data_IF_062573404989
#
_entry.id   IF_062573404989
#
_cell.length_a   1.000
_cell.length_b   1.000
_cell.length_c   1.000
_cell.angle_alpha   90.00
_cell.angle_beta   90.00
_cell.angle_gamma   90.00
#
_symmetry.space_group_name_H-M   'P 1'
#
loop_
_entity.id
_entity.type
_entity.pdbx_description
1 polymer ?
#
# COMPACT_ATOMS: atom_id res chain seq x y z
N UNK A 1 10.95 17.42 -10.61
CA UNK A 1 10.79 16.49 -9.64
C UNK A 1 11.62 16.78 -8.57
N UNK A 2 10.87 17.34 -7.20
CA UNK A 2 11.66 17.16 -5.96
C UNK A 2 12.31 16.06 -5.76
N UNK A 3 13.73 16.23 -5.05
CA UNK A 3 14.47 14.61 -4.55
C UNK A 3 14.50 15.33 -3.18
N UNK A 4 14.14 13.67 -2.50
CA UNK A 4 14.15 13.92 -1.07
C UNK A 4 15.15 12.78 -0.82
N UNK A 5 16.45 13.48 -0.10
CA UNK A 5 17.55 12.74 0.15
C UNK A 5 17.64 12.56 1.50
N UNK A 6 17.97 10.50 1.62
CA UNK A 6 17.42 10.15 2.97
C UNK A 6 19.41 10.11 3.39
N UNK A 7 19.59 9.91 5.14
CA UNK A 7 20.86 9.90 5.46
C UNK A 7 21.15 8.51 4.77
N UNK A 8 22.40 8.33 4.28
CA UNK A 8 23.29 7.01 4.20
C UNK A 8 23.43 5.94 5.04
N UNK A 9 23.54 4.87 4.92
CA UNK A 9 23.25 3.81 5.76
C UNK A 9 24.29 3.03 5.72
N UNK A 10 24.43 1.50 5.81
CA UNK A 10 25.23 0.62 5.75
C UNK A 10 25.03 0.21 3.97
N UNK A 11 25.81 -0.97 4.05
CA UNK A 11 25.76 -0.96 1.86
C UNK A 11 24.52 -1.65 1.63
N UNK A 12 24.07 -1.04 0.49
CA UNK A 12 23.22 -1.68 0.04
C UNK A 12 23.21 -2.70 -0.38
N UNK A 13 22.15 -3.44 -0.17
CA UNK A 13 21.97 -5.01 -1.34
C UNK A 13 21.20 -4.88 -2.27
N UNK A 14 21.46 -4.83 -3.54
CA UNK A 14 20.48 -4.95 -4.62
C UNK A 14 20.33 -6.05 -5.53
N UNK A 15 20.68 -7.42 -4.81
CA UNK A 15 20.39 -8.53 -5.12
C UNK A 15 18.92 -9.20 -4.53
N UNK A 16 18.35 -8.22 -3.55
CA UNK A 16 17.17 -8.80 -2.88
C UNK A 16 16.59 -7.89 -2.66
N UNK A 17 15.46 -8.25 -1.98
CA UNK A 17 14.38 -7.25 -1.32
C UNK A 17 13.53 -8.42 -0.78
N UNK A 18 12.30 -7.49 0.06
CA UNK A 18 11.60 -8.18 0.92
C UNK A 18 10.25 -7.46 1.54
N UNK A 19 9.34 -7.84 1.12
CA UNK A 19 8.03 -7.65 1.97
C UNK A 19 7.72 -8.50 3.07
N UNK A 20 7.81 -7.92 4.28
CA UNK A 20 7.23 -8.32 5.50
C UNK A 20 5.25 -8.10 5.78
N UNK A 21 4.61 -8.93 5.73
CA UNK A 21 3.58 -8.38 6.11
C UNK A 21 2.70 -8.30 7.60
N UNK A 22 2.93 -7.23 8.08
CA UNK A 22 2.71 -7.13 9.26
C UNK A 22 0.90 -7.16 9.73
N UNK A 23 -0.10 -6.72 8.64
CA UNK A 23 -1.32 -6.87 8.62
C UNK A 23 -2.50 -6.24 7.84
N UNK A 24 -3.26 -6.23 7.76
CA UNK A 24 -4.36 -5.22 6.84
C UNK A 24 -3.45 -4.70 5.43
N UNK A 25 -2.99 -3.40 5.47
CA UNK A 25 -2.86 -3.09 4.53
C UNK A 25 -1.02 -2.19 4.78
N UNK A 26 -0.89 -2.35 5.85
CA UNK A 26 0.91 -2.80 7.04
C UNK A 26 1.59 -3.32 6.21
N UNK A 27 2.46 -3.13 5.43
CA UNK A 27 3.70 -3.89 5.32
C UNK A 27 5.19 -3.04 5.09
N UNK A 28 6.28 -4.12 5.49
CA UNK A 28 7.55 -3.26 5.47
C UNK A 28 8.43 -3.80 4.27
N UNK A 29 8.60 -2.78 3.59
CA UNK A 29 9.16 -2.74 2.27
C UNK A 29 10.59 -2.86 2.48
N UNK A 30 11.76 -3.56 1.78
CA UNK A 30 13.10 -3.37 2.31
C UNK A 30 13.78 -3.57 0.74
N UNK A 31 14.36 -2.61 0.38
CA UNK A 31 15.37 -3.39 -0.71
C UNK A 31 16.65 -2.15 -0.77
N UNK A 32 17.28 -2.36 -1.59
CA UNK A 32 18.34 -0.91 -1.63
C UNK A 32 19.22 -0.04 -0.65
N UNK A 33 19.17 -0.52 0.32
CA UNK A 33 18.91 0.09 1.67
C UNK A 33 17.94 0.86 1.96
N UNK A 34 16.92 0.96 1.36
CA UNK A 34 15.53 2.03 1.56
C UNK A 34 14.46 0.88 2.42
N UNK A 35 13.98 1.76 3.22
CA UNK A 35 13.18 0.94 4.34
C UNK A 35 11.83 1.70 4.29
N UNK A 36 10.28 0.78 3.79
CA UNK A 36 9.23 1.67 3.60
C UNK A 36 8.51 1.17 4.30
N UNK A 37 7.36 1.80 5.02
CA UNK A 37 6.18 1.34 6.04
C UNK A 37 5.20 2.18 5.03
N UNK A 38 4.19 0.95 4.71
CA UNK A 38 2.75 1.36 4.24
C UNK A 38 1.81 1.22 5.60
N UNK A 39 0.72 2.11 4.84
CA UNK A 39 -0.46 2.26 5.57
C UNK A 39 -0.29 1.58 7.08
N UNK A 40 0.40 2.59 7.73
CA UNK A 40 0.60 2.11 8.73
C UNK A 40 -0.77 2.19 10.17
N UNK A 41 -1.11 0.66 10.33
CA UNK A 41 -2.16 0.41 11.21
C UNK A 41 -1.95 -0.49 12.28
N UNK A 42 -1.45 -0.50 13.93
CA UNK A 42 -1.72 -1.35 14.52
C UNK A 42 -2.02 -1.34 15.83
N UNK A 43 -3.40 -1.09 15.54
CA UNK A 43 -4.25 -1.00 16.48
C UNK A 43 -4.61 -2.67 17.01
N UNK A 44 -4.56 -2.96 18.27
CA UNK A 44 -4.82 -4.14 19.00
C UNK A 44 -6.18 -4.98 18.32
N UNK A 45 -6.01 -6.25 18.11
CA UNK A 45 -7.40 -7.11 18.05
C UNK A 45 -8.41 -6.73 19.12
N UNK A 46 -9.34 -6.36 18.72
CA UNK A 46 -10.56 -5.96 19.64
C UNK A 46 -11.00 -4.55 20.14
N UNK A 47 -9.53 -3.81 19.82
CA UNK A 47 -9.97 -1.87 19.47
C UNK A 47 -10.87 -2.04 18.33
N UNK A 48 -11.16 -0.47 18.13
CA UNK A 48 -11.86 0.05 17.09
C UNK A 48 -11.52 1.83 16.79
N UNK A 49 -11.72 1.73 15.71
CA UNK A 49 -11.05 2.69 14.74
C UNK A 49 -12.64 3.37 14.18
N UNK A 50 -12.25 4.57 14.24
CA UNK A 50 -13.32 5.46 13.28
C UNK A 50 -12.89 5.27 11.31
N UNK A 51 -13.42 4.87 10.86
CA UNK A 51 -12.98 4.89 9.48
C UNK A 51 -14.16 6.50 8.67
N UNK A 52 -14.45 6.78 9.45
CA UNK A 52 -15.21 8.49 9.29
C UNK A 52 -16.92 7.76 8.97
N UNK A 53 -17.72 9.37 8.74
CA UNK A 53 -18.95 9.53 8.05
C UNK A 53 -20.05 8.46 9.46
N UNK A 54 -19.22 8.08 10.81
CA UNK A 54 -20.04 7.38 11.82
C UNK A 54 -19.83 5.83 11.35
N UNK A 55 -19.29 5.61 11.03
CA UNK A 55 -18.45 3.93 10.61
C UNK A 55 -17.66 3.90 11.41
N UNK A 56 -17.83 2.83 12.18
CA UNK A 56 -16.45 2.41 13.43
C UNK A 56 -16.37 0.75 12.92
N UNK A 57 -14.92 0.46 13.13
CA UNK A 57 -14.53 -0.95 12.66
C UNK A 57 -13.68 -0.97 13.90
N UNK A 58 -14.05 -2.41 14.04
CA UNK A 58 -13.28 -3.31 15.14
C UNK A 58 -11.91 -3.92 14.46
N UNK A 59 -10.56 -3.63 15.36
CA UNK A 59 -9.39 -4.69 14.96
C UNK A 59 -10.01 -6.32 15.03
N UNK A 60 -10.25 -7.11 13.93
CA UNK A 60 -10.53 -8.51 14.09
C UNK A 60 -9.53 -9.55 14.26
N UNK A 61 -7.37 -9.18 13.72
CA UNK A 61 -6.86 -10.02 14.15
C UNK A 61 -5.56 -8.88 15.26
N UNK A 62 -4.86 -9.52 15.49
CA UNK A 62 -3.30 -8.99 16.43
C UNK A 62 -2.72 -8.28 14.67
N UNK A 63 -1.90 -7.76 15.07
CA UNK A 63 -0.54 -7.20 13.70
C UNK A 63 0.18 -8.42 14.11
N UNK A 64 1.39 -8.04 13.79
CA UNK A 64 2.42 -9.38 13.79
C UNK A 64 3.36 -8.65 14.54
N UNK A 65 3.41 -6.99 14.40
CA UNK A 65 4.28 -6.61 15.52
C UNK A 65 3.76 -5.12 15.73
N UNK A 66 4.10 -4.55 16.92
CA UNK A 66 3.96 -3.04 16.91
C UNK A 66 4.97 -1.98 16.57
N UNK A 67 5.02 -0.45 16.86
CA UNK A 67 5.55 0.37 16.10
C UNK A 67 6.67 0.06 16.65
N UNK A 68 7.40 -0.27 17.85
CA UNK A 68 8.75 -0.72 19.01
C UNK A 68 9.19 -1.27 18.33
N UNK A 69 8.50 -2.16 17.67
CA UNK A 69 9.27 -4.04 17.47
C UNK A 69 10.06 -3.47 15.81
N UNK A 70 9.50 -2.08 15.08
CA UNK A 70 9.77 -1.92 13.40
C UNK A 70 11.63 -1.96 13.58
N UNK A 71 12.44 -2.44 12.63
CA UNK A 71 13.14 -1.38 12.15
C UNK A 71 13.67 -0.21 12.06
N UNK A 72 14.64 0.99 11.89
CA UNK A 72 14.51 1.99 11.28
C UNK A 72 13.79 1.74 10.30
N UNK A 73 13.24 2.71 10.07
CA UNK A 73 12.11 3.52 8.87
C UNK A 73 12.66 4.26 8.05
N UNK A 74 12.72 4.29 7.09
CA UNK A 74 13.71 5.96 6.00
C UNK A 74 12.26 6.61 5.51
N UNK A 75 10.69 5.77 5.45
CA UNK A 75 10.01 6.73 4.74
C UNK A 75 8.63 5.89 5.38
N UNK A 76 7.47 6.79 5.18
CA UNK A 76 5.85 6.38 4.99
C UNK A 76 5.43 6.18 3.82
N UNK A 77 4.90 5.48 3.34
CA UNK A 77 4.22 5.49 1.61
C UNK A 77 2.34 5.35 2.21
N UNK A 78 1.53 6.29 2.34
CA UNK A 78 0.15 6.11 2.41
C UNK A 78 -0.61 6.25 1.34
N UNK A 79 -1.43 5.51 1.09
CA UNK A 79 -2.42 5.26 0.29
C UNK A 79 -3.69 6.53 0.36
N UNK A 80 -4.05 6.46 2.14
CA UNK A 80 -4.81 7.61 2.14
C UNK A 80 -5.39 7.71 3.57
N UNK A 81 -5.98 8.74 3.97
CA UNK A 81 -6.37 8.86 5.54
C UNK A 81 -7.32 8.21 5.86
N UNK A 82 -7.42 7.05 5.99
CA UNK A 82 -8.75 6.12 6.89
C UNK A 82 -7.97 6.04 7.88
N UNK A 83 -8.48 5.36 9.14
CA UNK A 83 -8.47 4.98 10.46
C UNK A 83 -7.52 3.37 10.18
N UNK A 84 -7.82 2.55 9.69
CA UNK A 84 -7.58 1.38 9.18
C UNK A 84 -6.44 1.07 8.45
N UNK A 85 -5.87 2.42 7.89
CA UNK A 85 -4.63 3.00 7.32
C UNK A 85 -3.97 3.57 7.74
N UNK A 86 -4.31 4.75 8.29
CA UNK A 86 -3.57 5.37 9.31
C UNK A 86 -4.01 5.45 11.05
N UNK A 87 -3.80 5.06 11.99
CA UNK A 87 -4.69 4.34 12.76
C UNK A 87 -3.80 5.25 14.63
N UNK A 88 -4.86 5.42 15.66
CA UNK A 88 -4.10 6.58 16.57
C UNK A 88 -3.01 5.84 16.97
N UNK A 89 -2.40 4.29 16.97
CA UNK A 89 -1.45 4.48 17.53
C UNK A 89 -0.37 4.56 16.48
N UNK A 90 -0.45 4.18 15.21
CA UNK A 90 0.80 5.17 14.55
C UNK A 90 0.94 6.53 14.90
N UNK A 91 -0.20 7.40 14.66
CA UNK A 91 -0.16 8.61 14.92
C UNK A 91 0.38 9.47 16.21
N UNK A 92 -0.07 8.34 17.52
CA UNK A 92 0.94 8.33 18.47
C UNK A 92 2.49 7.93 18.39
N UNK A 93 2.90 6.80 18.06
CA UNK A 93 4.46 6.16 18.25
C UNK A 93 5.12 6.24 17.36
N UNK A 94 4.81 6.74 15.81
CA UNK A 94 5.55 6.86 15.11
C UNK A 94 6.53 7.94 15.01
N UNK A 95 7.85 8.03 14.41
CA UNK A 95 8.49 9.15 14.28
C UNK A 95 7.94 10.21 13.53
N UNK A 96 7.94 11.47 13.87
CA UNK A 96 7.04 12.80 13.28
C UNK A 96 8.04 13.04 12.17
N UNK A 97 9.49 12.90 12.34
CA UNK A 97 10.35 13.15 11.14
C UNK A 97 10.45 12.21 10.13
N UNK A 98 9.53 11.34 10.12
CA UNK A 98 9.71 10.25 9.29
C UNK A 98 8.80 11.56 7.75
N UNK A 99 9.23 11.34 6.62
CA UNK A 99 8.80 11.73 5.33
C UNK A 99 7.31 10.97 5.11
N UNK A 100 6.37 11.47 5.07
CA UNK A 100 5.37 10.60 4.21
C UNK A 100 4.93 11.13 2.53
N UNK A 101 4.75 10.21 2.19
CA UNK A 101 4.84 10.24 0.96
C UNK A 101 2.80 9.83 0.59
N UNK A 102 2.06 10.68 0.20
CA UNK A 102 0.72 9.99 0.04
C UNK A 102 -0.08 11.00 -0.59
N UNK A 103 -2.13 11.15 -0.54
CA UNK A 103 -2.67 11.89 -1.43
C UNK A 103 -2.15 13.59 -0.50
N UNK A 104 -2.93 15.11 -1.55
CA UNK A 104 -2.70 16.13 -0.47
C UNK A 104 -4.04 15.95 0.75
N UNK A 105 -5.49 15.29 0.90
CA UNK A 105 -6.05 15.13 1.94
C UNK A 105 -5.40 14.17 2.85
N UNK A 106 -4.33 13.43 3.06
CA UNK A 106 -3.37 12.81 3.99
C UNK A 106 -2.25 13.58 4.54
N UNK A 107 -1.78 14.25 3.58
CA UNK A 107 -0.90 15.05 4.19
C UNK A 107 -1.21 15.86 4.85
N UNK A 108 -2.55 16.94 4.37
CA UNK A 108 -3.23 17.91 5.61
C UNK A 108 -3.66 17.47 6.61
N UNK A 109 -3.65 16.45 6.83
CA UNK A 109 -4.37 16.05 8.09
C UNK A 109 -3.36 15.45 8.82
N UNK A 110 -2.28 14.76 8.46
CA UNK A 110 -0.89 14.33 8.85
C UNK A 110 -0.43 15.63 9.97
N UNK A 111 -0.50 16.28 9.26
CA UNK A 111 0.32 17.63 9.76
C UNK A 111 0.19 18.27 11.04
N UNK A 112 -1.44 18.18 11.97
CA UNK A 112 -1.80 18.36 12.73
C UNK A 112 -1.48 17.45 14.06
N UNK A 113 -1.03 16.58 13.48
CA UNK A 113 -0.92 15.04 14.06
C UNK A 113 0.98 15.46 14.12
N UNK A 114 1.44 16.09 13.99
CA UNK A 114 3.15 16.34 14.18
C UNK A 114 4.07 15.90 12.84
N UNK A 115 3.16 15.40 11.87
CA UNK A 115 4.49 15.02 10.48
C UNK A 115 4.49 16.00 9.98
N UNK A 116 5.58 16.73 9.56
CA UNK A 116 5.99 18.04 9.37
C UNK A 116 6.66 17.65 7.74
N UNK A 117 7.20 16.61 7.75
CA UNK A 117 7.64 15.83 5.98
C UNK A 117 6.50 15.47 5.30
N UNK A 118 5.56 16.15 4.56
CA UNK A 118 4.51 15.56 3.84
C UNK A 118 4.28 15.98 2.68
N UNK A 119 4.82 14.38 1.31
CA UNK A 119 4.93 15.13 0.36
C UNK A 119 3.62 14.67 -0.45
N UNK A 120 2.89 15.28 -0.68
CA UNK A 120 1.84 14.78 -1.00
C UNK A 120 2.14 14.78 -3.01
N UNK A 121 1.03 14.17 -3.59
CA UNK A 121 1.18 13.44 -5.13
C UNK A 121 -0.39 13.43 -5.53
N UNK A 122 -0.64 14.34 -6.75
CA UNK A 122 -1.81 13.53 -7.53
C UNK A 122 -1.36 12.42 -8.29
N UNK A 123 -2.59 11.78 -8.93
CA UNK A 123 -2.80 11.03 -9.82
C UNK A 123 -1.58 11.04 -10.45
N UNK A 124 -0.76 10.26 -11.49
CA UNK A 124 0.64 10.55 -11.85
C UNK A 124 1.64 11.27 -11.87
N UNK A 125 1.73 11.91 -10.86
CA UNK A 125 2.80 12.54 -10.09
C UNK A 125 3.80 12.00 -9.30
N UNK A 126 5.04 12.18 -9.37
CA UNK A 126 6.07 11.22 -8.73
C UNK A 126 7.17 12.14 -8.12
N UNK A 127 7.55 11.56 -6.87
CA UNK A 127 8.53 12.01 -6.09
C UNK A 127 10.25 10.93 -5.49
N UNK A 128 10.97 11.31 -6.35
CA UNK A 128 11.94 10.72 -6.58
C UNK A 128 13.00 10.42 -4.95
N UNK A 129 13.81 9.62 -4.38
CA UNK A 129 14.24 9.62 -3.12
C UNK A 129 15.15 8.85 -3.60
N UNK A 130 16.58 9.26 -2.77
CA UNK A 130 17.98 8.99 -3.11
C UNK A 130 18.25 8.63 -2.12
N UNK A 131 19.16 7.19 -1.72
CA UNK A 131 20.06 6.89 -0.32
C UNK A 131 20.76 6.39 -0.65
N UNK A 132 22.38 6.97 -0.90
CA UNK A 132 23.47 6.42 -1.27
C UNK A 132 23.52 6.01 -3.51
N UNK A 133 24.23 5.12 -3.58
CA UNK A 133 23.30 4.52 -4.63
C UNK A 133 21.44 4.20 -5.12
N UNK A 134 21.04 4.09 -4.55
CA UNK A 134 19.32 4.17 -4.22
C UNK A 134 18.81 5.15 -4.72
N UNK A 135 17.98 4.94 -5.60
CA UNK A 135 16.92 5.45 -6.24
C UNK A 135 15.45 4.64 -6.25
N UNK A 136 14.61 5.28 -5.22
CA UNK A 136 13.40 5.67 -5.82
C UNK A 136 12.23 6.33 -6.02
N UNK A 137 11.88 5.79 -7.38
CA UNK A 137 10.85 6.81 -7.55
C UNK A 137 9.44 6.10 -7.45
N UNK A 138 8.97 7.02 -6.44
CA UNK A 138 7.11 6.79 -6.21
C UNK A 138 6.40 7.91 -7.26
N UNK A 139 5.55 6.99 -8.10
CA UNK A 139 4.37 7.40 -8.80
C UNK A 139 3.14 7.01 -8.41
N UNK A 140 2.58 8.08 -7.67
CA UNK A 140 0.76 8.26 -7.69
C UNK A 140 -0.29 7.21 -8.73
N UNK A 141 -0.66 6.68 -8.61
CA UNK A 141 -1.10 5.55 -9.52
C UNK A 141 -3.33 5.86 -9.42
N UNK A 142 -3.60 5.88 -10.27
CA UNK A 142 -5.05 6.20 -9.96
C UNK A 142 -5.73 5.32 -9.25
N UNK A 143 -6.40 5.87 -8.10
CA UNK A 143 -7.83 5.26 -7.50
C UNK A 143 -8.60 5.37 -7.38
N UNK A 144 -9.71 4.81 -7.17
CA UNK A 144 -11.26 5.39 -6.91
C UNK A 144 -12.14 4.55 -5.99
N UNK A 145 -12.34 5.49 -5.18
CA UNK A 145 -12.53 4.58 -3.14
C UNK A 145 -14.23 4.36 -3.32
N UNK A 146 -15.07 4.34 -4.56
CA UNK A 146 -16.54 3.85 -4.61
C UNK A 146 -16.79 3.51 -6.03
N UNK A 147 -18.02 2.63 -5.67
CA UNK A 147 -18.40 2.39 -7.04
C UNK A 147 -19.32 3.53 -8.03
N UNK A 148 -19.53 4.60 -7.21
CA UNK A 148 -20.87 5.29 -7.70
C UNK A 148 -19.94 7.01 -7.35
N UNK A 149 -20.31 7.58 -8.32
CA UNK A 149 -20.08 9.41 -8.36
C UNK A 149 -20.84 9.77 -6.54
N UNK A 150 -21.04 9.35 -6.12
CA UNK A 150 -22.11 10.38 -5.24
C UNK A 150 -21.11 9.72 -3.83
N UNK A 151 -20.69 8.53 -3.43
CA UNK A 151 -19.90 8.16 -2.74
C UNK A 151 -18.66 8.49 -2.70
N UNK A 152 -18.20 8.41 -3.85
CA UNK A 152 -16.72 9.44 -4.33
C UNK A 152 -16.28 10.43 -3.45
N UNK A 153 -17.57 10.96 -4.06
CA UNK A 153 -17.72 12.73 -3.90
C UNK A 153 -17.97 13.03 -2.48
N UNK A 154 -17.91 12.18 -1.32
CA UNK A 154 -18.43 11.70 0.25
C UNK A 154 -17.08 11.46 0.90
N UNK A 155 -15.80 10.59 -0.12
CA UNK A 155 -14.83 9.91 0.12
C UNK A 155 -13.81 11.00 -0.12
N UNK A 156 -12.50 10.18 0.95
CA UNK A 156 -10.64 11.02 0.79
C UNK A 156 -10.57 10.54 -0.51
N UNK A 157 -9.61 11.04 -1.08
CA UNK A 157 -8.67 10.39 -2.16
C UNK A 157 -7.95 9.63 -1.93
N UNK A 158 -7.78 8.45 -2.82
CA UNK A 158 -7.23 7.10 -2.49
C UNK A 158 -6.09 7.23 -3.77
N UNK A 159 -4.52 7.03 -3.14
CA UNK A 159 -3.65 7.01 -4.51
C UNK A 159 -3.42 5.40 -4.24
N UNK A 160 -3.58 4.71 -5.94
CA UNK A 160 -1.67 3.62 -5.63
C UNK A 160 -0.73 3.85 -5.71
N UNK A 161 0.14 3.34 -5.52
CA UNK A 161 1.34 3.86 -5.76
C UNK A 161 2.27 2.81 -6.32
N UNK A 162 3.36 3.07 -7.39
CA UNK A 162 3.85 2.48 -8.16
C UNK A 162 5.78 2.60 -7.57
N UNK A 163 6.15 1.97 -7.00
CA UNK A 163 7.89 2.00 -6.62
C UNK A 163 8.58 1.28 -7.73
N UNK A 164 9.45 2.47 -7.81
CA UNK A 164 10.41 2.31 -9.21
C UNK A 164 11.81 2.56 -8.37
N UNK A 165 12.53 1.07 -8.03
CA UNK A 165 13.59 1.17 -7.59
C UNK A 165 14.62 0.30 -8.60
N UNK A 166 16.00 1.62 -8.27
CA UNK A 166 16.87 1.55 -9.07
C UNK A 166 18.57 1.56 -8.67
N UNK A 167 19.73 1.57 -9.24
CA UNK A 167 20.49 2.04 -8.98
C UNK A 167 21.57 2.62 -10.07
N UNK A 168 21.59 3.76 -8.92
CA UNK A 168 21.50 4.70 -10.66
C UNK A 168 20.58 5.39 -11.80
N UNK A 169 20.68 4.87 -12.74
CA UNK A 169 20.29 4.56 -14.17
C UNK A 169 19.29 3.21 -14.16
N UNK A 170 20.24 2.27 -13.62
CA UNK A 170 19.77 1.06 -13.92
C UNK A 170 18.25 0.85 -12.92
N UNK A 171 17.27 0.41 -13.52
CA UNK A 171 16.03 -0.22 -12.82
C UNK A 171 16.16 -1.79 -12.51
N UNK A 172 15.73 -2.12 -11.50
CA UNK A 172 15.72 -3.09 -11.11
C UNK A 172 14.36 -4.06 -10.24
N UNK A 173 13.72 -2.89 -9.79
CA UNK A 173 12.05 -3.55 -9.62
C UNK A 173 11.15 -2.84 -9.77
N UNK A 174 9.96 -3.46 -10.22
CA UNK A 174 8.86 -2.16 -9.93
C UNK A 174 7.96 -3.18 -9.39
N UNK A 175 7.07 -1.98 -7.79
CA UNK A 175 6.59 -2.98 -7.04
C UNK A 175 5.29 -1.46 -7.21
N UNK A 176 3.79 -2.59 -7.60
CA UNK A 176 2.50 -1.68 -7.76
C UNK A 176 1.80 -1.96 -6.23
N UNK A 177 1.10 -1.02 -5.56
CA UNK A 177 0.65 -0.94 -4.50
C UNK A 177 -1.03 -0.32 -5.06
N UNK A 178 -2.29 -1.32 -4.58
CA UNK A 178 -3.01 -0.99 -5.14
C UNK A 178 -3.81 0.43 -4.55
N UNK A 179 -3.77 0.56 -3.12
CA UNK A 179 -4.62 1.05 -2.47
C UNK A 179 -6.40 0.69 -1.96
N UNK A 180 -6.99 1.08 -1.53
CA UNK A 180 -8.19 1.57 -1.32
C UNK A 180 -9.12 1.43 -2.42
N UNK A 181 -9.11 0.75 -3.76
CA UNK A 181 -9.45 1.18 -4.92
C UNK A 181 -10.39 0.46 -5.43
N UNK A 182 -11.64 0.82 -6.30
CA UNK A 182 -12.48 0.05 -7.16
C UNK A 182 -11.97 -0.52 -8.52
N UNK A 183 -12.85 -1.67 -9.37
CA UNK A 183 -12.08 -1.25 -10.79
C UNK A 183 -12.51 -0.66 -11.31
N UNK A 184 -11.62 0.44 -11.87
CA UNK A 184 -12.06 0.97 -13.20
C UNK A 184 -11.11 1.27 -14.05
N UNK A 185 -11.43 2.02 -15.45
CA UNK A 185 -10.48 1.63 -16.79
C UNK A 185 -9.51 2.32 -16.60
N UNK A 186 -8.68 3.56 -15.80
CA UNK A 186 -7.73 3.68 -15.59
C UNK A 186 -6.50 2.68 -15.19
N UNK A 187 -7.24 1.50 -14.20
CA UNK A 187 -6.47 0.71 -13.86
C UNK A 187 -5.59 -0.16 -15.76
N UNK A 188 -6.44 -0.05 -16.59
CA UNK A 188 -5.45 -0.34 -17.98
C UNK A 188 -4.63 0.48 -18.74
N UNK A 189 -4.89 1.69 -18.15
CA UNK A 189 -3.53 2.94 -17.97
C UNK A 189 -2.36 2.37 -17.34
N UNK A 190 -2.15 2.46 -15.99
CA UNK A 190 -1.14 1.76 -15.68
C UNK A 190 -0.72 0.31 -15.86
N UNK A 191 -1.39 -0.61 -16.61
CA UNK A 191 -0.53 -1.86 -17.96
C UNK A 191 0.33 -1.05 -18.66
N UNK A 192 -0.62 -0.18 -19.51
CA UNK A 192 -0.11 0.46 -20.89
C UNK A 192 1.32 1.22 -20.51
N UNK A 193 1.14 2.15 -19.44
CA UNK A 193 2.39 2.87 -18.74
C UNK A 193 3.45 1.86 -18.52
N UNK A 194 3.46 1.18 -17.54
CA UNK A 194 4.00 0.16 -16.79
C UNK A 194 3.66 -1.27 -16.77
N UNK A 195 4.49 -1.71 -18.03
CA UNK A 195 3.99 -3.51 -18.66
C UNK A 195 4.61 -4.10 -17.67
N UNK A 196 6.04 -3.58 -16.89
CA UNK A 196 6.61 -4.99 -16.36
C UNK A 196 6.29 -4.62 -14.84
N UNK A 197 5.23 -4.98 -13.94
CA UNK A 197 5.46 -4.87 -12.90
C UNK A 197 5.94 -6.26 -12.22
N UNK A 198 6.65 -6.06 -11.72
CA UNK A 198 7.44 -7.46 -10.99
C UNK A 198 6.23 -7.62 -9.72
N UNK A 199 6.09 -6.89 -9.18
CA UNK A 199 5.19 -7.52 -7.69
C UNK A 199 4.29 -6.41 -7.31
N UNK A 200 3.11 -6.95 -7.48
CA UNK A 200 1.57 -6.30 -6.93
C UNK A 200 1.00 -6.31 -5.74
N UNK A 201 0.85 -6.02 -4.68
CA UNK A 201 0.15 -5.87 -3.34
C UNK A 201 -1.56 -5.33 -3.86
N UNK A 202 -2.10 -6.00 -3.76
CA UNK A 202 -3.16 -5.89 -4.12
C UNK A 202 -4.67 -6.14 -2.65
N UNK A 203 -4.68 -4.73 -2.73
CA UNK A 203 -6.34 -4.42 -1.40
C UNK A 203 -6.93 -5.31 -1.98
N UNK A 204 -7.78 -5.64 -0.77
CA UNK A 204 -9.01 -6.27 -0.85
C UNK A 204 -9.87 -6.00 0.30
N UNK A 205 -11.01 -6.99 0.41
CA UNK A 205 -11.41 -6.80 1.62
C UNK A 205 -13.05 -6.67 1.50
N UNK A 206 -13.58 -6.05 0.32
CA UNK A 206 -14.92 -5.37 0.12
C UNK A 206 -16.00 -4.79 0.92
N UNK A 207 -14.83 -3.75 1.55
CA UNK A 207 -15.55 -2.92 2.28
C UNK A 207 -16.85 -2.14 1.70
N UNK A 208 -17.67 -1.83 2.71
CA UNK A 208 -19.01 -1.51 2.21
C UNK A 208 -19.46 -0.07 2.96
N UNK A 209 -19.70 0.88 2.37
CA UNK A 209 -20.67 1.84 3.18
C UNK A 209 -21.66 1.78 2.87
N UNK A 210 -22.60 2.22 3.96
CA UNK A 210 -24.33 2.29 3.41
C UNK A 210 -24.23 0.56 2.60
N UNK A 211 -24.97 1.16 1.48
CA UNK A 211 -25.00 0.25 0.26
C UNK A 211 -23.74 -0.35 -0.85
N UNK A 212 -23.22 1.14 -0.65
CA UNK A 212 -21.82 0.79 -1.56
C UNK A 212 -20.74 0.17 -1.29
N UNK A 213 -19.72 -0.45 -2.55
CA UNK A 213 -18.69 -1.28 -2.13
C UNK A 213 -17.58 0.09 -2.48
N UNK A 214 -16.81 -0.21 -1.00
CA UNK A 214 -15.92 0.99 -1.47
C UNK A 214 -14.05 0.40 -1.78
N UNK A 215 -14.09 -0.78 -1.46
CA UNK A 215 -13.11 -1.25 -1.99
C UNK A 215 -12.79 -2.78 -2.48
N UNK A 216 -12.25 -3.53 -3.57
CA UNK A 216 -12.38 -4.29 -4.34
C UNK A 216 -12.85 -5.53 -3.27
N UNK A 217 -13.48 -6.21 -3.83
CA UNK A 217 -13.43 -7.74 -3.30
C UNK A 217 -12.45 -8.74 -3.97
N UNK A 218 -12.46 -9.94 -3.31
CA UNK A 218 -11.40 -10.92 -3.98
C UNK A 218 -11.56 -10.82 -5.26
N UNK A 219 -12.78 -11.31 -5.70
CA UNK A 219 -12.75 -11.51 -6.80
C UNK A 219 -12.62 -10.37 -8.30
N UNK A 220 -12.83 -8.81 -7.32
CA UNK A 220 -12.70 -7.89 -8.26
C UNK A 220 -11.15 -7.39 -8.21
N UNK A 221 -10.16 -7.69 -6.57
CA UNK A 221 -8.97 -8.08 -7.05
C UNK A 221 -7.81 -8.95 -7.76
N UNK A 222 -8.61 -10.31 -8.22
CA UNK A 222 -8.04 -10.96 -9.23
C UNK A 222 -8.66 -10.41 -10.62
N UNK A 223 -9.78 -9.77 -10.68
CA UNK A 223 -9.78 -8.93 -11.96
C UNK A 223 -8.55 -7.71 -12.08
N UNK A 224 -8.17 -6.93 -11.32
CA UNK A 224 -7.30 -6.36 -10.61
C UNK A 224 -6.13 -6.96 -11.37
N UNK A 225 -5.68 -7.47 -10.87
CA UNK A 225 -4.34 -8.52 -11.54
C UNK A 225 -4.51 -8.78 -12.72
N UNK A 226 -5.74 -9.30 -13.46
CA UNK A 226 -5.48 -9.79 -15.04
C UNK A 226 -5.56 -8.58 -15.55
N UNK A 227 -6.04 -7.78 -15.07
CA UNK A 227 -5.94 -6.08 -15.84
C UNK A 227 -4.09 -5.25 -15.75
N UNK A 228 -3.85 -5.73 -14.85
CA UNK A 228 -2.21 -4.85 -14.15
C UNK A 228 -1.45 -5.99 -14.47
N UNK A 229 -1.69 -7.27 -14.45
CA UNK A 229 -0.29 -8.10 -14.81
C UNK A 229 1.09 -8.02 -14.81
N UNK A 230 0.66 -8.12 -12.92
CA UNK A 230 2.18 -8.25 -11.93
C UNK A 230 2.57 -9.46 -11.92
N UNK A 231 4.05 -10.07 -12.35
CA UNK A 231 4.67 -11.14 -12.89
C UNK A 231 3.96 -12.51 -11.25
N UNK A 232 4.01 -11.21 -10.19
CA UNK A 232 3.53 -12.00 -8.39
C UNK A 232 2.43 -11.36 -8.06
N UNK A 233 1.62 -11.60 -7.68
CA UNK A 233 0.74 -10.78 -6.72
C UNK A 233 0.53 -11.34 -5.32
N UNK A 234 0.67 -10.25 -4.04
CA UNK A 234 -0.02 -10.91 -2.58
C UNK A 234 -1.40 -9.78 -2.42
N UNK A 235 -2.50 -10.86 -2.20
CA UNK A 235 -3.82 -10.04 -1.60
C UNK A 235 -3.34 -9.92 -0.19
N UNK A 236 -3.27 -8.70 0.04
CA UNK A 236 -3.93 -7.83 1.66
C UNK A 236 -5.20 -7.02 1.74
N UNK A 237 -5.34 -6.52 2.78
CA UNK A 237 -6.28 -5.75 3.26
C UNK A 237 -7.59 -6.70 3.59
N UNK A 238 -7.46 -7.82 4.08
CA UNK A 238 -8.40 -8.45 4.22
C UNK A 238 -8.49 -8.87 5.65
N UNK A 239 -10.21 -9.36 5.79
CA UNK A 239 -9.77 -10.55 7.09
C UNK A 239 -9.57 -9.65 8.27
N UNK A 240 -8.74 -8.26 8.18
CA UNK A 240 -8.33 -7.65 9.65
C UNK A 240 -9.34 -6.44 10.57
N UNK A 241 -10.24 -6.43 9.95
CA UNK A 241 -11.25 -5.24 10.30
C UNK A 241 -12.89 -6.18 9.80
N UNK A 242 -13.98 -6.03 11.23
CA UNK A 242 -14.99 -6.43 10.90
C UNK A 242 -15.87 -5.42 10.02
N UNK A 243 -15.46 -4.71 9.15
CA UNK A 243 -15.92 -3.83 8.18
C UNK A 243 -15.72 -5.19 6.73
N UNK A 244 -14.80 -5.50 6.70
CA UNK A 244 -14.31 -6.24 5.59
C UNK A 244 -15.46 -7.52 5.19
N UNK A 245 -16.24 -7.38 4.49
CA UNK A 245 -17.20 -8.04 3.79
C UNK A 245 -16.54 -9.64 2.08
N UNK A 246 -15.54 -9.52 2.38
CA UNK A 246 -14.81 -10.47 1.51
C UNK A 246 -13.57 -10.87 1.59
N UNK A 247 -13.07 -11.95 1.96
CA UNK A 247 -12.10 -12.59 2.96
C UNK A 247 -11.03 -13.22 1.56
N UNK A 248 -9.72 -13.68 2.16
CA UNK A 248 -8.67 -14.37 1.28
C UNK A 248 -9.31 -15.40 1.16
N UNK A 249 -10.37 -15.96 0.88
CA UNK A 249 -10.96 -17.00 0.58
C UNK A 249 -12.14 -16.61 -0.95
N UNK A 250 -12.09 -16.05 -0.86
CA UNK A 250 -12.45 -15.26 -1.97
C UNK A 250 -11.75 -15.05 -2.77
N UNK A 251 -10.82 -14.15 -2.66
CA UNK A 251 -9.52 -14.23 -3.81
C UNK A 251 -8.92 -15.21 -4.28
N UNK A 252 -8.93 -16.68 -3.45
CA UNK A 252 -8.64 -17.84 -3.45
C UNK A 252 -9.17 -18.43 -4.94
N UNK A 253 -10.18 -18.51 -4.46
CA UNK A 253 -11.35 -18.79 -5.33
C UNK A 253 -11.36 -18.27 -6.75
N UNK A 254 -11.00 -16.88 -6.77
CA UNK A 254 -11.41 -16.18 -8.13
C UNK A 254 -9.89 -16.37 -8.63
N UNK A 255 -8.57 -16.92 -7.79
CA UNK A 255 -7.34 -16.77 -8.61
C UNK A 255 -7.44 -18.31 -8.61
N UNK A 256 -7.74 -19.18 -8.39
CA UNK A 256 -7.91 -20.48 -9.12
C UNK A 256 -9.15 -20.66 -10.63
N UNK A 257 -9.82 -19.85 -10.37
CA UNK A 257 -10.37 -19.95 -12.13
C UNK A 257 -9.81 -18.72 -13.11
N UNK A 258 -8.98 -17.93 -12.33
CA UNK A 258 -8.33 -17.36 -13.67
C UNK A 258 -7.20 -17.75 -14.64
N UNK A 259 -7.18 -17.46 -15.68
CA UNK A 259 -6.09 -17.45 -16.41
C UNK A 259 -5.00 -16.74 -16.55
N UNK A 260 -4.83 -15.98 -15.42
CA UNK A 260 -3.82 -15.13 -15.56
C UNK A 260 -2.26 -15.61 -15.37
N UNK A 261 -1.61 -15.05 -16.11
CA UNK A 261 -0.06 -15.63 -15.89
C UNK A 261 0.76 -14.89 -15.05
N UNK A 262 -0.14 -14.77 -13.96
CA UNK A 262 0.73 -14.28 -12.87
C UNK A 262 0.91 -15.44 -11.29
N UNK A 263 2.18 -15.24 -10.54
CA UNK A 263 1.86 -15.87 -9.39
C UNK A 263 1.41 -15.54 -8.35
N UNK A 264 0.41 -16.35 -7.93
CA UNK A 264 -0.05 -15.72 -6.35
C UNK A 264 0.39 -16.10 -5.21
N UNK A 265 1.00 -15.56 -4.32
CA UNK A 265 1.55 -15.43 -2.91
C UNK A 265 0.24 -15.28 -2.09
N UNK A 266 0.46 -16.00 -0.82
CA UNK A 266 -0.47 -15.48 0.16
C UNK A 266 0.75 -15.39 1.28
N UNK A 267 0.38 -14.74 1.98
CA UNK A 267 1.15 -14.15 3.11
C UNK A 267 0.41 -14.22 4.41
N UNK A 268 0.76 -15.31 5.61
CA UNK A 268 -0.09 -14.81 6.81
C UNK A 268 1.26 -13.75 7.62
N UNK A 269 0.43 -12.67 8.45
CA UNK A 269 0.92 -12.00 9.27
C UNK A 269 1.93 -12.49 9.70
N UNK A 270 3.25 -11.80 9.95
CA UNK A 270 4.34 -11.82 10.16
C UNK A 270 5.10 -12.73 9.31
N UNK A 271 4.99 -12.96 7.49
CA UNK A 271 5.38 -13.81 6.89
C UNK A 271 6.30 -12.87 6.06
N UNK A 272 7.51 -12.98 5.71
CA UNK A 272 8.23 -12.25 4.21
C UNK A 272 8.36 -13.16 3.39
N UNK A 273 7.61 -12.20 2.38
CA UNK A 273 8.03 -12.89 0.86
C UNK A 273 9.25 -12.09 0.34
N UNK A 274 10.08 -12.67 0.35
CA UNK A 274 11.64 -12.17 -0.66
C UNK A 274 11.50 -12.06 -2.06
N UNK A 275 11.98 -11.42 -2.81
CA UNK A 275 12.34 -11.52 -4.06
C UNK A 275 13.69 -11.16 -4.64
N UNK A 276 14.39 -11.39 -5.69
CA UNK A 276 15.13 -11.12 -6.34
C UNK A 276 15.23 -10.71 -7.56
N UNK A 277 15.95 -9.32 -7.69
CA UNK A 277 16.30 -8.99 -9.08
C UNK A 277 17.11 -9.30 -10.31
N UNK A 278 16.85 -9.51 -11.29
CA UNK A 278 17.14 -10.20 -12.26
C UNK A 278 18.46 -9.18 -12.51
N UNK A 279 19.66 -9.93 -12.37
CA UNK A 279 21.30 -9.30 -12.27
C UNK A 279 21.36 -8.87 -13.89
#
# INVERSE_FOLDING_TARGET
MSVLQLPEGESADFSQGEVYFIGNATTLIRFGGITILTDPAFLHKGQHVDLGHGIWAQRMVEPACQVADLPPVDLIVLSHYHGDHFDPVAARDLDKDLPVISTYDAVGKLGPLGFGHGYPLDTWDSHLVEKGEARLKITAMPGLHASDDATAALLMPVNGHLLDFSRGDQHLYRLYITGDTMLHDRLKDIARFYPDIDLGLIHTGGTTMLVTVITMTGEQGVRAVEITRPRTAIPIHYNDFSVFMSGLDDFKKAAEASSADTEVRYLAHGETYTFTTKG
#
